data_IF_654690529908
#
_entry.id   IF_654690529908
#
_cell.length_a   1.000
_cell.length_b   1.000
_cell.length_c   1.000
_cell.angle_alpha   90.00
_cell.angle_beta   90.00
_cell.angle_gamma   90.00
#
_symmetry.space_group_name_H-M   'P 1'
#
loop_
_entity.id
_entity.type
_entity.pdbx_description
1 polymer ?
#
# COMPACT_ATOMS: atom_id res chain seq x y z
N UNK A 1 -28.06 9.18 -11.65
CA UNK A 1 -27.49 7.82 -11.48
C UNK A 1 -26.42 8.09 -10.18
N UNK A 2 -26.23 7.37 -9.38
CA UNK A 2 -25.24 7.59 -8.51
C UNK A 2 -23.93 6.92 -9.57
N UNK A 3 -22.90 6.84 -9.62
CA UNK A 3 -21.80 6.51 -10.47
C UNK A 3 -21.33 5.02 -9.55
N UNK A 4 -21.04 3.89 -10.08
CA UNK A 4 -20.14 2.86 -9.42
C UNK A 4 -19.18 3.47 -8.24
N UNK A 5 -18.28 4.46 -8.97
CA UNK A 5 -17.46 4.36 -7.66
C UNK A 5 -17.36 6.23 -7.11
N UNK A 6 -18.48 6.32 -7.18
CA UNK A 6 -19.27 7.42 -5.94
C UNK A 6 -19.86 6.54 -4.94
N UNK A 7 -20.42 5.38 -5.05
CA UNK A 7 -20.64 4.82 -4.36
C UNK A 7 -19.75 3.83 -3.16
N UNK A 8 -18.62 3.67 -4.45
CA UNK A 8 -17.92 2.92 -3.36
C UNK A 8 -16.84 3.48 -2.88
N UNK A 9 -16.38 5.40 -2.55
CA UNK A 9 -15.73 5.75 -2.07
C UNK A 9 -16.70 6.52 -1.43
N UNK A 10 -17.93 6.60 -1.04
CA UNK A 10 -18.44 6.84 -0.01
C UNK A 10 -18.65 5.48 1.02
N UNK A 11 -18.61 4.49 0.74
CA UNK A 11 -18.33 3.15 1.62
C UNK A 11 -17.09 3.24 2.01
N UNK A 12 -16.10 3.53 1.15
CA UNK A 12 -14.76 3.52 1.85
C UNK A 12 -14.31 4.32 2.98
N UNK A 13 -15.07 5.38 2.81
CA UNK A 13 -15.14 6.81 3.37
C UNK A 13 -15.18 6.62 4.97
N UNK A 14 -15.92 5.36 5.47
CA UNK A 14 -16.05 4.66 6.55
C UNK A 14 -14.97 4.25 7.77
N UNK A 15 -13.95 3.94 6.85
CA UNK A 15 -12.75 2.76 7.30
C UNK A 15 -11.72 3.77 7.83
N UNK A 16 -11.06 3.32 9.00
CA UNK A 16 -9.71 3.92 9.04
C UNK A 16 -8.83 3.64 8.15
N UNK A 17 -7.58 4.73 7.97
CA UNK A 17 -6.62 5.01 6.67
C UNK A 17 -5.89 3.07 6.79
N UNK A 18 -5.41 2.30 5.83
CA UNK A 18 -4.76 1.10 5.69
C UNK A 18 -5.81 0.19 6.02
N UNK A 19 -7.14 0.33 7.22
CA UNK A 19 -8.04 -0.64 7.46
C UNK A 19 -9.52 -0.88 6.70
N UNK A 20 -9.62 -0.32 5.07
CA UNK A 20 -10.13 -0.64 4.21
C UNK A 20 -10.28 -1.92 3.82
N UNK A 21 -11.33 -2.40 2.95
CA UNK A 21 -11.21 -3.87 2.69
C UNK A 21 -10.58 -3.55 1.33
N UNK A 22 -10.04 -4.61 0.56
CA UNK A 22 -9.24 -4.25 -0.55
C UNK A 22 -9.93 -4.01 -1.96
N UNK A 23 -11.12 -3.85 -1.93
CA UNK A 23 -12.01 -3.27 -2.85
C UNK A 23 -11.98 -1.68 -2.62
N UNK A 24 -11.59 -1.42 -1.98
CA UNK A 24 -11.07 0.41 -1.92
C UNK A 24 -9.68 0.57 -2.38
N UNK A 25 -8.85 -0.24 -2.26
CA UNK A 25 -7.45 -0.19 -3.13
C UNK A 25 -7.24 -0.33 -4.80
N UNK A 26 -8.62 -0.30 -4.88
CA UNK A 26 -8.85 -0.17 -6.68
C UNK A 26 -8.56 0.65 -7.68
N UNK A 27 -8.08 1.38 -8.65
CA UNK A 27 -8.13 1.72 -9.77
C UNK A 27 -9.02 3.05 -9.69
N UNK A 28 -10.52 2.49 -9.47
CA UNK A 28 -11.50 3.33 -9.85
C UNK A 28 -11.82 4.27 -8.67
N UNK A 29 -10.70 4.01 -7.68
CA UNK A 29 -11.00 4.48 -6.20
C UNK A 29 -9.96 5.14 -5.89
N UNK A 30 -8.56 4.60 -5.43
CA UNK A 30 -7.41 5.31 -5.14
C UNK A 30 -7.11 6.62 -5.82
N UNK A 31 -5.89 6.95 -5.18
CA UNK A 31 -5.76 8.54 -5.95
C UNK A 31 -4.19 8.26 -6.51
N UNK A 32 -3.60 7.25 -6.83
CA UNK A 32 -2.61 6.83 -8.02
C UNK A 32 -1.22 7.81 -7.22
N UNK A 33 -1.38 8.14 -6.20
CA UNK A 33 -0.20 8.75 -5.47
C UNK A 33 1.25 8.36 -5.30
N UNK A 34 1.36 6.82 -5.34
CA UNK A 34 2.68 6.64 -5.62
C UNK A 34 3.39 6.33 -6.83
N UNK A 35 2.62 6.91 -7.91
CA UNK A 35 3.25 7.72 -9.45
C UNK A 35 3.91 8.89 -9.03
N UNK A 36 3.57 9.40 -8.28
CA UNK A 36 4.07 10.79 -7.80
C UNK A 36 5.25 10.50 -7.19
N UNK A 37 6.15 10.39 -7.15
CA UNK A 37 7.69 9.97 -6.48
C UNK A 37 7.73 9.06 -5.50
N UNK A 38 6.64 7.93 -5.73
CA UNK A 38 6.56 7.10 -5.19
C UNK A 38 6.05 7.13 -3.53
N UNK A 39 5.16 7.86 -4.14
CA UNK A 39 4.71 8.49 -2.34
C UNK A 39 5.43 9.17 -1.42
N UNK A 40 6.82 9.30 -1.67
CA UNK A 40 7.69 9.98 -0.80
C UNK A 40 8.02 8.62 0.22
N UNK A 41 7.56 7.16 -0.38
CA UNK A 41 8.31 6.13 0.40
C UNK A 41 9.28 5.18 0.01
N UNK A 42 10.10 4.39 0.19
CA UNK A 42 11.32 3.46 0.36
C UNK A 42 11.10 3.22 -0.91
N UNK A 43 12.25 2.87 -1.80
CA UNK A 43 11.86 1.90 -2.66
C UNK A 43 13.28 1.07 -3.20
N UNK A 44 13.68 0.00 -2.63
CA UNK A 44 14.50 -0.40 -3.99
C UNK A 44 14.67 -0.92 -5.17
N UNK A 45 14.96 0.44 -6.13
CA UNK A 45 14.96 0.28 -7.54
C UNK A 45 15.44 -0.94 -8.06
N UNK A 46 16.30 -1.73 -7.73
CA UNK A 46 17.24 -2.60 -8.54
C UNK A 46 16.56 -3.57 -8.07
N UNK A 47 15.49 -4.16 -7.22
CA UNK A 47 14.94 -5.28 -6.89
C UNK A 47 13.35 -5.00 -7.36
N UNK A 48 12.94 -3.93 -7.91
CA UNK A 48 11.91 -3.30 -7.84
C UNK A 48 10.57 -3.44 -7.20
N UNK A 49 11.03 -3.40 -5.53
CA UNK A 49 10.37 -3.17 -4.40
C UNK A 49 9.74 -2.01 -3.78
N UNK A 50 8.91 -1.87 -3.28
CA UNK A 50 8.30 -0.72 -3.00
C UNK A 50 7.44 -0.65 -1.73
N UNK A 51 7.58 0.52 -0.63
CA UNK A 51 7.09 0.32 0.47
C UNK A 51 5.43 0.69 -0.10
N UNK A 52 4.77 1.63 -1.25
CA UNK A 52 4.56 2.66 -1.59
C UNK A 52 2.89 1.66 -1.89
N UNK A 53 1.73 1.78 -1.16
CA UNK A 53 1.11 1.44 -1.44
C UNK A 53 -0.34 2.65 -1.68
N UNK A 54 -1.23 2.88 -2.63
CA UNK A 54 -2.09 3.42 -3.03
C UNK A 54 -3.63 2.91 -1.92
N UNK A 55 -3.74 3.89 -1.37
CA UNK A 55 -4.83 3.79 -0.59
C UNK A 55 -6.18 4.63 -1.21
N UNK A 56 -7.69 3.90 -0.22
CA UNK A 56 -8.54 5.29 -0.32
C UNK A 56 -8.39 6.50 -0.34
N UNK A 57 -7.81 6.86 0.69
CA UNK A 57 -7.31 8.36 1.23
C UNK A 57 -5.82 8.74 0.74
N UNK A 58 -5.52 8.34 -0.39
CA UNK A 58 -3.62 8.41 -0.75
C UNK A 58 -2.87 7.51 -0.80
N UNK A 59 -1.84 7.16 -0.39
CA UNK A 59 -1.07 6.37 -0.33
C UNK A 59 -0.19 6.14 1.33
N UNK A 60 -0.60 4.95 1.52
CA UNK A 60 0.88 4.49 2.91
C UNK A 60 1.66 3.86 2.17
N UNK A 61 3.00 4.31 3.26
CA UNK A 61 4.18 3.66 2.85
C UNK A 61 4.04 2.65 4.06
N UNK A 62 4.21 1.43 3.58
CA UNK A 62 4.63 -0.20 4.53
C UNK A 62 5.86 -1.15 3.76
N UNK A 63 6.51 -1.69 4.60
CA UNK A 63 7.40 -2.09 4.20
C UNK A 63 6.79 -3.50 3.71
N UNK A 64 7.45 -3.96 2.78
CA UNK A 64 6.26 -5.00 1.60
C UNK A 64 6.98 -6.71 2.42
N UNK A 65 5.81 -7.77 2.39
CA UNK A 65 6.41 -8.66 2.21
C UNK A 65 6.56 -9.55 0.96
N UNK A 66 7.64 -9.95 0.24
CA UNK A 66 8.09 -10.50 -1.08
C UNK A 66 8.34 -12.02 -1.11
N UNK A 67 8.18 -12.61 -1.85
CA UNK A 67 8.04 -14.12 -1.79
C UNK A 67 8.41 -14.59 0.17
N UNK A 68 7.56 -14.44 0.57
CA UNK A 68 7.51 -14.71 2.14
C UNK A 68 8.46 -14.45 2.83
N UNK A 69 9.50 -12.98 2.56
CA UNK A 69 10.43 -12.43 3.24
C UNK A 69 9.75 -11.01 3.75
N UNK A 70 9.26 -11.07 5.06
CA UNK A 70 9.28 -9.80 5.72
C UNK A 70 10.25 -8.43 5.79
N UNK A 71 9.40 -7.23 4.98
CA UNK A 71 10.96 -6.40 5.21
C UNK A 71 9.91 -5.74 6.27
N UNK A 72 11.20 -5.00 7.33
CA UNK A 72 10.53 -4.30 8.51
C UNK A 72 11.42 -2.89 8.17
N UNK A 73 10.95 -1.81 8.92
CA UNK A 73 11.24 -0.42 8.86
C UNK A 73 10.34 0.90 8.86
N UNK A 74 10.82 1.70 8.48
CA UNK A 74 9.54 2.82 8.43
C UNK A 74 8.62 2.65 7.38
N UNK A 75 8.96 2.28 6.20
CA UNK A 75 8.45 2.39 5.07
C UNK A 75 9.10 3.98 4.20
N UNK A 76 9.39 4.83 5.14
CA UNK A 76 9.74 5.93 4.04
C UNK A 76 11.31 5.93 3.90
N UNK A 77 11.70 5.83 4.80
CA UNK A 77 13.43 5.54 4.38
C UNK A 77 14.49 4.58 4.52
N UNK A 78 13.58 3.49 5.05
CA UNK A 78 14.00 2.16 5.56
C UNK A 78 12.96 1.12 5.32
N UNK A 79 13.31 0.26 4.57
CA UNK A 79 13.17 -1.25 4.92
C UNK A 79 14.01 -2.10 4.68
N UNK A 80 14.22 -2.65 5.51
CA UNK A 80 15.60 -4.31 5.60
C UNK A 80 14.69 -5.24 5.62
N UNK A 81 14.79 -6.86 4.97
CA UNK A 81 14.89 -7.88 5.12
C UNK A 81 14.61 -8.17 6.79
N UNK A 82 13.86 -8.54 7.44
CA UNK A 82 14.20 -9.42 8.70
C UNK A 82 14.12 -10.80 8.78
N UNK A 83 15.21 -11.32 8.75
CA UNK A 83 15.45 -12.67 8.48
C UNK A 83 14.14 -13.64 9.08
N UNK A 84 12.95 -13.48 9.58
CA UNK A 84 12.09 -13.88 9.87
C UNK A 84 11.37 -14.61 8.59
N UNK A 85 11.85 -16.14 7.41
CA UNK A 85 10.92 -16.59 6.82
C UNK A 85 9.38 -17.01 7.45
N UNK A 86 8.36 -15.65 7.19
CA UNK A 86 7.41 -16.19 8.06
C UNK A 86 6.37 -17.30 7.06
N UNK A 87 6.89 -18.18 7.20
CA UNK A 87 6.54 -19.65 6.60
C UNK A 87 7.10 -20.69 6.94
N UNK A 88 8.49 -21.04 7.75
CA UNK A 88 8.85 -22.21 8.34
C UNK A 88 8.11 -22.85 9.44
N UNK A 89 7.13 -23.63 8.97
CA UNK A 89 6.80 -24.39 9.89
C UNK A 89 5.75 -25.63 9.59
#
# INVERSE_FOLDING_TARGET
MLKRGAVLKAICSGFEEITEPSVCWTDDIQTNECMENNGGCWQDKAANITACMDIFRGSACECPMVDGLQFKGDGYDNCEASGDLAGAR
#
